data_IF_388490753540
#
_entry.id   IF_388490753540
#
_cell.length_a   1.000
_cell.length_b   1.000
_cell.length_c   1.000
_cell.angle_alpha   90.00
_cell.angle_beta   90.00
_cell.angle_gamma   90.00
#
_symmetry.space_group_name_H-M   'P 1'
#
loop_
_entity.id
_entity.type
_entity.pdbx_description
1 polymer ?
#
# COMPACT_ATOMS: atom_id res chain seq x y z
N UNK A 1 -4.22 22.63 -12.47
CA UNK A 1 -2.95 21.18 -12.69
C UNK A 1 -2.24 21.32 -13.31
N UNK A 2 -0.70 21.57 -13.09
CA UNK A 2 0.02 21.22 -13.89
C UNK A 2 0.35 19.96 -15.10
N UNK A 3 0.59 19.98 -16.21
CA UNK A 3 0.89 18.77 -16.40
C UNK A 3 1.88 18.08 -15.98
N UNK A 4 3.06 18.38 -15.30
CA UNK A 4 4.03 17.45 -14.62
C UNK A 4 3.20 16.50 -13.67
N UNK A 5 2.23 17.38 -13.08
CA UNK A 5 1.12 16.52 -11.73
C UNK A 5 0.15 15.56 -12.45
N UNK A 6 -0.36 16.02 -13.78
CA UNK A 6 -1.26 14.40 -14.27
C UNK A 6 -0.26 13.86 -14.94
N UNK A 7 1.06 13.72 -15.13
CA UNK A 7 1.53 12.57 -16.01
C UNK A 7 2.38 11.82 -14.77
N UNK A 8 2.77 12.46 -13.55
CA UNK A 8 3.01 11.64 -12.02
C UNK A 8 1.56 10.87 -11.91
N UNK A 9 0.77 11.48 -11.77
CA UNK A 9 -0.25 10.77 -11.16
C UNK A 9 -1.00 9.49 -11.98
N UNK A 10 -1.13 10.27 -13.58
CA UNK A 10 -1.40 8.76 -14.64
C UNK A 10 -0.25 7.76 -14.65
N UNK A 11 0.76 8.10 -14.02
CA UNK A 11 2.04 6.83 -14.23
C UNK A 11 1.80 6.19 -12.98
N UNK A 12 1.19 6.62 -11.66
CA UNK A 12 1.25 5.93 -10.81
C UNK A 12 -0.44 4.68 -10.74
N UNK A 13 -1.08 5.22 -11.80
CA UNK A 13 -2.72 4.28 -11.93
C UNK A 13 -2.51 2.64 -11.90
N UNK A 14 -1.23 2.26 -12.97
CA UNK A 14 -1.14 0.76 -13.31
C UNK A 14 -0.48 -0.13 -11.98
N UNK A 15 0.43 0.93 -11.33
CA UNK A 15 0.89 0.63 -9.60
C UNK A 15 -0.41 0.50 -8.57
N UNK A 16 -1.37 1.15 -8.51
CA UNK A 16 -2.43 1.38 -7.71
C UNK A 16 -3.82 -0.40 -8.53
N UNK A 17 -3.52 -0.75 -9.69
CA UNK A 17 -3.85 -1.08 -10.11
C UNK A 17 -3.42 -2.70 -10.05
N UNK A 18 -2.55 -2.79 -9.96
CA UNK A 18 -1.71 -3.99 -9.75
C UNK A 18 -2.03 -4.34 -8.03
N UNK A 19 -1.66 -3.39 -7.09
CA UNK A 19 -2.09 -3.31 -5.41
C UNK A 19 -3.27 -3.64 -5.33
N UNK A 20 -4.63 -3.49 -6.40
CA UNK A 20 -5.72 -3.69 -5.93
C UNK A 20 -5.94 -4.82 -6.12
N UNK A 21 -5.39 -5.20 -7.42
CA UNK A 21 -5.33 -7.29 -7.79
C UNK A 21 -5.07 -7.47 -6.76
N UNK A 22 -3.69 -7.52 -6.21
CA UNK A 22 -2.92 -8.44 -4.63
C UNK A 22 -4.23 -7.71 -3.69
N UNK A 23 -4.86 -6.80 -3.67
CA UNK A 23 -5.81 -7.13 -2.23
C UNK A 23 -6.66 -7.56 -2.98
N UNK A 24 -7.15 -7.87 -3.73
CA UNK A 24 -8.53 -8.84 -4.09
C UNK A 24 -8.12 -10.02 -4.36
N UNK A 25 -7.17 -10.75 -4.26
CA UNK A 25 -6.64 -12.14 -4.98
C UNK A 25 -5.79 -12.78 -3.35
N UNK A 26 -5.00 -12.11 -3.49
CA UNK A 26 -3.43 -12.83 -2.55
C UNK A 26 -3.34 -12.03 -1.63
N UNK A 27 -3.86 -11.47 -1.36
CA UNK A 27 -3.60 -10.10 -0.18
C UNK A 27 -4.57 -11.28 1.16
N UNK A 28 -3.66 -11.10 2.45
CA UNK A 28 -3.84 -12.02 3.76
C UNK A 28 -4.72 -11.49 4.66
N UNK A 29 -4.72 -9.54 4.44
CA UNK A 29 -5.56 -8.87 5.16
C UNK A 29 -6.94 -8.70 4.60
N UNK A 30 -7.03 -8.25 3.15
CA UNK A 30 -8.37 -8.15 2.41
C UNK A 30 -8.70 -9.11 1.24
N UNK A 31 -8.01 -10.18 0.96
CA UNK A 31 -8.36 -10.94 -0.33
C UNK A 31 -9.11 -12.20 0.49
N UNK A 32 -8.88 -13.18 -0.47
CA UNK A 32 -9.66 -14.84 0.33
C UNK A 32 -8.89 -15.45 1.26
N UNK A 33 -7.56 -14.88 1.63
CA UNK A 33 -6.98 -15.38 2.71
C UNK A 33 -7.11 -14.70 4.00
N UNK A 34 -7.92 -13.75 3.91
CA UNK A 34 -8.23 -13.28 5.08
C UNK A 34 -8.83 -14.37 6.37
N UNK A 35 -9.77 -14.99 5.82
CA UNK A 35 -10.26 -16.20 7.00
C UNK A 35 -9.20 -17.38 7.61
N UNK A 36 -7.68 -17.03 7.23
CA UNK A 36 -6.64 -17.68 7.74
C UNK A 36 -5.87 -16.83 8.38
N UNK A 37 -6.24 -15.28 8.57
CA UNK A 37 -5.48 -14.43 9.55
C UNK A 37 -6.21 -13.23 9.76
N UNK A 38 -7.22 -13.51 10.73
CA UNK A 38 -8.45 -12.86 11.02
C UNK A 38 -8.19 -11.83 11.90
N UNK A 39 -6.77 -12.12 12.53
CA UNK A 39 -6.25 -10.94 13.13
C UNK A 39 -5.52 -9.91 12.45
N UNK A 40 -5.70 -10.17 10.94
CA UNK A 40 -4.31 -8.91 10.53
C UNK A 40 -3.11 -10.04 10.22
N UNK A 41 -2.45 -10.01 9.03
CA UNK A 41 -0.65 -10.02 8.29
C UNK A 41 0.28 -9.06 8.75
N UNK A 42 -0.46 -8.34 8.38
CA UNK A 42 0.15 -6.55 8.59
C UNK A 42 0.54 -6.13 9.81
N UNK A 43 1.42 -5.98 10.22
CA UNK A 43 1.82 -5.38 11.69
C UNK A 43 1.93 -3.77 11.55
N UNK A 44 1.30 -3.03 10.80
CA UNK A 44 1.19 -1.62 10.49
C UNK A 44 -0.41 -1.44 10.03
N UNK A 45 -1.15 -0.69 10.70
CA UNK A 45 -2.27 0.17 10.15
C UNK A 45 -2.38 1.39 9.71
N UNK A 46 -2.97 1.55 8.39
CA UNK A 46 -3.71 0.48 8.01
C UNK A 46 -2.42 -0.42 7.11
N UNK A 47 -2.60 -1.44 6.69
CA UNK A 47 -1.63 -2.50 6.17
C UNK A 47 -1.11 -1.93 5.11
N UNK A 48 -0.08 -2.03 5.02
CA UNK A 48 1.22 -1.64 3.89
C UNK A 48 0.67 -1.65 2.12
N UNK A 49 -0.38 -2.64 1.86
CA UNK A 49 -0.96 -2.07 1.01
C UNK A 49 -1.66 -1.35 0.59
N UNK A 50 -2.92 -1.01 1.80
CA UNK A 50 -3.62 -0.15 1.68
C UNK A 50 -2.95 1.01 2.19
N UNK A 51 -2.12 0.87 2.77
CA UNK A 51 -0.95 2.44 2.77
C UNK A 51 -0.65 3.01 1.47
N UNK A 52 0.07 1.92 0.34
CA UNK A 52 0.51 2.15 -0.63
C UNK A 52 -0.19 2.91 -2.18
N UNK A 53 -1.58 2.16 -1.71
CA UNK A 53 -2.51 2.39 -2.85
C UNK A 53 -2.69 3.85 -2.47
N UNK A 54 -3.10 4.04 -0.83
CA UNK A 54 -3.74 5.38 -0.30
C UNK A 54 -2.66 6.65 -0.70
N UNK A 55 -1.29 6.22 -0.73
CA UNK A 55 -0.22 6.85 -1.16
C UNK A 55 -0.08 7.27 -2.48
N UNK A 56 -0.58 5.91 -3.50
CA UNK A 56 -0.40 6.62 -5.01
C UNK A 56 -1.40 7.29 -5.66
N UNK A 57 -2.42 7.04 -4.48
CA UNK A 57 -3.43 8.09 -5.09
C UNK A 57 -3.22 9.25 -4.72
N UNK A 58 -2.89 9.84 -3.60
CA UNK A 58 -2.45 11.29 -3.26
C UNK A 58 -1.56 11.84 -3.68
N UNK A 59 -0.40 11.01 -3.68
CA UNK A 59 1.11 11.61 -4.18
C UNK A 59 1.25 11.25 -6.06
N UNK A 60 1.07 10.29 -6.31
CA UNK A 60 1.47 9.82 -7.33
C UNK A 60 2.81 9.17 -7.12
N UNK A 61 3.56 8.48 -8.14
CA UNK A 61 4.88 8.15 -8.18
C UNK A 61 5.62 8.59 -6.88
N UNK A 62 6.11 9.91 -6.91
CA UNK A 62 6.15 10.54 -5.62
C UNK A 62 6.15 9.83 -4.03
N UNK A 63 5.20 9.39 -4.21
CA UNK A 63 4.85 8.38 -2.72
C UNK A 63 5.72 7.41 -2.56
N UNK A 64 6.52 6.80 -3.77
CA UNK A 64 7.31 5.66 -3.70
C UNK A 64 8.20 5.61 -2.87
N UNK A 65 9.25 6.12 -2.17
CA UNK A 65 9.76 6.35 -1.00
C UNK A 65 9.26 6.04 -0.09
N UNK A 66 7.94 6.89 0.47
CA UNK A 66 7.24 6.31 1.78
C UNK A 66 6.65 4.88 1.53
N UNK A 67 6.07 3.98 0.61
CA UNK A 67 5.77 2.89 0.24
C UNK A 67 6.95 2.09 0.28
N UNK A 68 8.12 2.71 0.37
CA UNK A 68 9.18 1.14 0.16
C UNK A 68 9.79 1.58 1.76
N UNK A 69 9.57 2.63 2.56
CA UNK A 69 10.20 2.59 3.76
C UNK A 69 9.38 2.09 4.87
N UNK A 70 8.03 1.95 4.23
CA UNK A 70 7.43 0.98 5.06
C UNK A 70 6.92 -0.21 5.15
N UNK A 71 7.29 -0.75 3.43
CA UNK A 71 7.55 -2.42 3.70
C UNK A 71 8.67 -2.54 4.05
N UNK A 72 10.05 -2.03 3.95
CA UNK A 72 11.20 -2.24 4.27
C UNK A 72 10.63 -2.42 5.62
N UNK A 73 10.01 -1.59 6.90
CA UNK A 73 9.80 -1.86 8.35
C UNK A 73 8.51 -2.64 8.75
N UNK A 74 8.37 -2.96 7.69
CA UNK A 74 7.20 -4.13 7.81
C UNK A 74 7.99 -5.86 7.64
N UNK A 75 9.12 -5.95 8.69
CA UNK A 75 9.18 -7.18 9.15
C UNK A 75 9.11 -7.98 10.23
N UNK A 76 9.16 -9.26 10.75
CA UNK A 76 8.87 -9.96 12.26
C UNK A 76 9.37 -9.28 13.13
N UNK A 77 10.42 -8.30 13.10
CA UNK A 77 11.21 -7.55 14.41
C UNK A 77 10.63 -6.37 14.45
N UNK A 78 9.82 -5.71 13.55
CA UNK A 78 9.30 -4.56 13.99
C UNK A 78 7.94 -4.91 14.69
N UNK A 79 7.97 -3.77 15.62
CA UNK A 79 6.95 -3.48 16.23
C UNK A 79 5.32 -3.48 15.83
N UNK A 80 5.89 -2.73 14.73
CA UNK A 80 4.12 -2.00 14.01
C UNK A 80 4.23 -0.94 14.35
N UNK A 81 2.82 -0.32 13.47
CA UNK A 81 2.26 0.65 14.13
C UNK A 81 1.67 1.72 13.30
N UNK A 82 0.65 2.81 14.06
CA UNK A 82 -0.09 3.66 12.98
C UNK A 82 0.69 4.48 12.63
N UNK A 83 0.61 4.99 11.04
CA UNK A 83 1.02 5.83 10.06
C UNK A 83 -0.11 5.93 8.79
N UNK A 84 -0.75 7.24 8.89
CA UNK A 84 -1.71 7.56 8.15
C UNK A 84 -1.09 8.02 7.16
N UNK A 85 -1.56 7.98 5.61
CA UNK A 85 -1.14 8.12 4.46
C UNK A 85 -1.46 9.77 3.76
#
# INVERSE_FOLDING_TARGET
MNTVQVLNKTLALPMVGVIYLYQKTLSPDHGIFRSRYPYGFCKHYPSCSMYAKQIFIKRGVLGLPRVMRRIISCNPWSLGGIDLP
#
